data_IF_462400278300
#
_entry.id   IF_462400278300
#
_cell.length_a   1.000
_cell.length_b   1.000
_cell.length_c   1.000
_cell.angle_alpha   90.00
_cell.angle_beta   90.00
_cell.angle_gamma   90.00
#
_symmetry.space_group_name_H-M   'P 1'
#
loop_
_entity.id
_entity.type
_entity.pdbx_description
1 polymer ?
#
# COMPACT_ATOMS: atom_id res chain seq x y z
N UNK A 1 71.15 13.12 -9.84
CA UNK A 1 70.21 12.64 -10.95
C UNK A 1 70.51 11.03 -10.96
N UNK A 2 69.86 10.02 -9.75
CA UNK A 2 68.82 10.44 -9.58
C UNK A 2 68.87 9.04 -7.93
N UNK A 3 68.49 9.94 -6.89
CA UNK A 3 68.29 9.25 -5.66
C UNK A 3 66.26 8.83 -4.65
N UNK A 4 66.05 8.62 -6.07
CA UNK A 4 64.74 8.83 -5.42
C UNK A 4 63.55 7.92 -5.92
N UNK A 5 64.38 6.65 -5.95
CA UNK A 5 63.60 5.31 -6.72
C UNK A 5 63.57 4.37 -5.02
N UNK A 6 63.99 4.78 -3.98
CA UNK A 6 64.01 3.71 -3.32
C UNK A 6 62.58 3.68 -2.52
N UNK A 7 61.98 4.67 -2.21
CA UNK A 7 60.75 4.98 -1.19
C UNK A 7 59.67 4.76 -1.46
N UNK A 8 59.08 4.20 -2.90
CA UNK A 8 57.69 3.98 -3.39
C UNK A 8 57.79 2.37 -3.44
N UNK A 9 58.44 1.91 -3.90
CA UNK A 9 58.22 -0.02 -3.54
C UNK A 9 58.07 -0.36 -1.89
N UNK A 10 58.52 0.27 -0.85
CA UNK A 10 58.31 -0.17 0.31
C UNK A 10 57.05 0.17 1.07
N UNK A 11 56.59 1.66 0.22
CA UNK A 11 55.19 2.08 0.00
C UNK A 11 54.14 1.14 -0.43
N UNK A 12 54.42 0.66 -1.66
CA UNK A 12 53.31 -0.02 -2.16
C UNK A 12 52.96 -1.71 -1.51
N UNK A 13 54.26 -2.00 -1.20
CA UNK A 13 54.20 -3.58 -0.33
C UNK A 13 53.22 -3.38 0.90
N UNK A 14 53.77 -2.37 1.40
CA UNK A 14 52.84 -1.79 2.50
C UNK A 14 51.63 -2.07 2.99
N UNK A 15 51.22 -0.98 1.50
CA UNK A 15 49.47 -0.81 1.58
C UNK A 15 48.93 -1.61 0.92
N UNK A 16 49.91 -2.51 0.23
CA UNK A 16 49.08 -4.17 -0.58
C UNK A 16 49.43 -4.95 0.89
N UNK A 17 50.04 -5.02 1.55
CA UNK A 17 50.05 -6.03 2.66
C UNK A 17 48.88 -5.53 3.70
N UNK A 18 48.89 -4.32 3.69
CA UNK A 18 47.54 -3.65 5.10
C UNK A 18 46.23 -3.99 4.08
N UNK A 19 45.85 -3.96 3.11
CA UNK A 19 44.77 -4.24 2.04
C UNK A 19 44.63 -5.45 2.04
N UNK A 20 45.38 -6.34 1.84
CA UNK A 20 45.28 -7.95 2.29
C UNK A 20 44.84 -8.12 3.97
N UNK A 21 45.65 -7.49 4.71
CA UNK A 21 44.85 -7.90 6.19
C UNK A 21 43.88 -7.56 6.64
N UNK A 22 43.40 -6.06 5.53
CA UNK A 22 41.68 -5.47 6.13
C UNK A 22 41.24 -6.71 5.01
N UNK A 23 41.34 -7.17 4.09
CA UNK A 23 40.24 -8.15 3.00
C UNK A 23 40.27 -9.64 4.22
N UNK A 24 41.92 -10.06 4.66
CA UNK A 24 41.58 -11.18 5.62
C UNK A 24 40.89 -10.82 7.01
N UNK A 25 40.52 -9.76 7.60
CA UNK A 25 40.03 -9.38 8.90
C UNK A 25 38.37 -9.15 8.38
N UNK A 26 38.00 -8.95 7.18
CA UNK A 26 37.08 -8.36 6.83
C UNK A 26 36.32 -9.87 6.62
N UNK A 27 36.94 -10.96 5.90
CA UNK A 27 36.81 -12.24 5.65
C UNK A 27 36.53 -13.04 7.40
N UNK A 28 37.53 -12.89 7.86
CA UNK A 28 37.18 -13.22 8.94
C UNK A 28 36.26 -13.19 9.92
N UNK A 29 35.61 -12.04 9.78
CA UNK A 29 34.73 -11.33 11.04
C UNK A 29 33.62 -12.11 10.50
N UNK A 30 33.46 -12.11 8.95
CA UNK A 30 32.13 -12.67 8.15
C UNK A 30 31.57 -14.30 8.65
N UNK A 31 32.57 -14.86 9.28
CA UNK A 31 32.79 -16.46 9.83
C UNK A 31 32.05 -16.27 10.91
N UNK A 32 32.24 -15.31 11.52
CA UNK A 32 32.14 -15.45 13.36
C UNK A 32 30.27 -15.77 13.21
N UNK A 33 29.13 -15.10 13.16
CA UNK A 33 28.08 -15.06 12.99
C UNK A 33 27.16 -16.21 12.28
N UNK A 34 28.34 -17.05 11.20
CA UNK A 34 27.45 -18.07 10.29
C UNK A 34 26.93 -19.62 11.25
N UNK A 35 27.29 -19.79 12.20
CA UNK A 35 27.34 -20.83 13.00
C UNK A 35 25.84 -20.52 13.87
N UNK A 36 25.65 -18.90 14.16
CA UNK A 36 24.21 -18.69 14.70
C UNK A 36 23.40 -18.18 13.94
N UNK A 37 23.73 -17.70 12.99
CA UNK A 37 22.41 -18.02 11.82
C UNK A 37 21.78 -19.07 11.53
N UNK A 38 22.85 -20.38 11.10
CA UNK A 38 22.37 -21.92 11.04
C UNK A 38 21.65 -21.90 12.16
N UNK A 39 21.82 -21.60 13.65
CA UNK A 39 20.93 -22.30 14.31
C UNK A 39 19.68 -21.38 15.00
N UNK A 40 19.63 -20.27 14.66
CA UNK A 40 18.23 -19.54 14.19
C UNK A 40 17.73 -20.12 13.25
N UNK A 41 18.35 -20.37 12.02
CA UNK A 41 17.84 -21.09 11.10
C UNK A 41 16.97 -22.29 11.19
N UNK A 42 17.27 -23.11 12.25
CA UNK A 42 16.92 -24.43 12.86
C UNK A 42 15.68 -24.00 13.88
N UNK A 43 15.81 -22.86 14.71
CA UNK A 43 14.58 -22.42 15.35
C UNK A 43 13.64 -22.20 14.91
N UNK A 44 14.07 -21.10 13.59
CA UNK A 44 12.61 -20.62 12.89
C UNK A 44 12.05 -22.37 12.01
N UNK A 45 12.85 -22.85 11.44
CA UNK A 45 11.59 -24.15 11.41
C UNK A 45 11.19 -25.08 11.83
N UNK A 46 11.95 -25.29 13.19
CA UNK A 46 11.03 -25.75 14.33
C UNK A 46 9.72 -25.04 14.88
N UNK A 47 9.60 -23.70 15.11
CA UNK A 47 8.80 -22.93 14.89
C UNK A 47 7.67 -23.22 14.09
N UNK A 48 8.13 -23.42 12.69
CA UNK A 48 7.29 -23.39 11.76
C UNK A 48 6.29 -24.88 11.94
N UNK A 49 7.23 -26.16 12.15
CA UNK A 49 6.80 -27.79 12.29
C UNK A 49 5.76 -27.69 13.21
N UNK A 50 6.04 -26.37 14.56
CA UNK A 50 5.05 -26.47 15.61
C UNK A 50 3.60 -25.69 15.27
N UNK A 51 4.31 -24.73 15.15
CA UNK A 51 2.53 -24.23 14.08
C UNK A 51 1.96 -24.36 13.26
N UNK A 52 2.42 -25.15 12.24
CA UNK A 52 1.72 -26.21 11.37
C UNK A 52 1.22 -27.72 12.04
N UNK A 53 1.61 -28.25 12.93
CA UNK A 53 0.82 -29.31 13.79
C UNK A 53 -0.20 -28.85 15.15
N UNK A 54 -0.16 -27.62 15.52
CA UNK A 54 -1.05 -27.09 15.89
C UNK A 54 -2.09 -26.53 15.81
N UNK A 55 -2.83 -25.98 14.17
CA UNK A 55 -3.59 -25.61 13.21
C UNK A 55 -3.82 -26.78 12.50
N UNK A 56 -3.19 -27.96 12.71
CA UNK A 56 -4.15 -29.25 11.98
C UNK A 56 -4.56 -30.44 13.51
N UNK A 57 -3.80 -29.92 14.34
CA UNK A 57 -4.07 -31.02 15.73
C UNK A 57 -5.25 -30.36 16.89
N UNK A 58 -5.73 -30.69 18.08
CA UNK A 58 -5.67 -30.45 19.08
C UNK A 58 -4.35 -30.20 20.04
N UNK A 59 -3.67 -28.81 20.53
CA UNK A 59 -2.45 -28.94 21.19
C UNK A 59 -2.15 -29.90 22.54
N UNK A 60 -1.32 -30.99 22.14
CA UNK A 60 -1.22 -31.61 23.21
C UNK A 60 -0.05 -31.52 23.93
N UNK A 61 0.01 -32.45 25.03
CA UNK A 61 1.47 -32.05 25.92
C UNK A 61 2.49 -32.28 25.62
N UNK A 62 2.61 -33.30 24.66
CA UNK A 62 4.25 -33.25 23.75
C UNK A 62 4.13 -32.26 23.18
N UNK A 63 3.58 -31.22 22.21
CA UNK A 63 3.97 -29.98 21.69
C UNK A 63 3.60 -29.19 22.81
N UNK A 64 3.19 -28.64 23.73
CA UNK A 64 3.35 -27.81 25.07
C UNK A 64 5.07 -28.05 25.20
N UNK A 65 5.10 -29.04 25.89
CA UNK A 65 6.69 -29.61 25.79
C UNK A 65 7.43 -29.08 24.76
N UNK A 66 7.03 -29.05 23.28
CA UNK A 66 8.56 -28.95 22.36
C UNK A 66 8.17 -27.03 22.45
N UNK A 67 7.44 -26.62 23.00
CA UNK A 67 7.24 -25.10 22.18
C UNK A 67 8.13 -24.59 23.97
N UNK A 68 7.86 -25.34 24.79
CA UNK A 68 8.34 -24.59 26.01
C UNK A 68 10.11 -24.82 25.95
N UNK A 69 10.68 -26.18 25.01
CA UNK A 69 12.11 -26.38 24.72
C UNK A 69 12.38 -25.32 24.02
N UNK A 70 11.77 -24.56 23.24
CA UNK A 70 12.00 -24.02 21.73
C UNK A 70 12.31 -22.39 22.85
N UNK A 71 10.93 -22.28 23.42
CA UNK A 71 11.19 -20.95 24.04
C UNK A 71 12.18 -20.26 25.03
N UNK A 72 13.45 -21.64 25.23
CA UNK A 72 14.01 -21.06 25.80
C UNK A 72 15.43 -20.47 24.97
N UNK A 73 15.58 -20.48 23.84
CA UNK A 73 16.10 -19.36 23.08
C UNK A 73 15.72 -18.10 22.56
N UNK A 74 14.03 -17.98 22.88
CA UNK A 74 13.70 -16.51 22.90
C UNK A 74 14.87 -15.50 23.47
N UNK A 75 15.86 -15.43 24.37
CA UNK A 75 16.37 -14.54 25.15
C UNK A 75 17.62 -14.51 24.00
N UNK A 76 17.92 -15.40 23.41
CA UNK A 76 19.20 -15.04 22.55
C UNK A 76 18.48 -14.16 21.31
N UNK A 77 17.52 -14.54 20.65
CA UNK A 77 16.91 -13.93 19.71
C UNK A 77 16.47 -12.12 20.02
N UNK A 78 16.38 -12.05 21.14
CA UNK A 78 15.74 -10.63 21.49
C UNK A 78 17.08 -9.80 21.91
N UNK A 79 18.56 -10.56 22.48
CA UNK A 79 19.49 -10.27 22.35
C UNK A 79 20.22 -9.18 21.55
N UNK A 80 20.48 -10.31 20.23
CA UNK A 80 20.13 -9.78 18.81
C UNK A 80 19.41 -8.54 18.48
N UNK A 81 18.74 -8.52 18.27
CA UNK A 81 17.61 -7.57 18.00
C UNK A 81 17.15 -5.91 18.77
N UNK A 82 17.40 -6.51 20.45
CA UNK A 82 17.72 -4.82 20.74
C UNK A 82 19.16 -4.49 20.60
N UNK A 83 20.13 -5.22 20.16
CA UNK A 83 21.46 -4.58 19.74
C UNK A 83 22.02 -4.78 18.60
N UNK A 84 21.10 -4.28 17.35
CA UNK A 84 21.53 -3.94 15.93
C UNK A 84 22.97 -3.44 15.84
N UNK A 85 23.43 -2.53 17.07
CA UNK A 85 24.58 -1.79 16.46
C UNK A 85 25.96 -2.73 16.88
N UNK A 86 25.48 -3.92 17.69
CA UNK A 86 26.68 -4.90 18.19
C UNK A 86 26.52 -5.90 16.74
N UNK A 87 25.47 -6.22 16.97
CA UNK A 87 25.10 -7.41 15.70
C UNK A 87 24.66 -6.66 14.34
N UNK A 88 26.18 -6.30 13.92
CA UNK A 88 25.75 -5.56 12.36
C UNK A 88 25.45 -6.31 11.31
N UNK A 89 25.46 -7.37 11.57
CA UNK A 89 25.55 -8.20 9.89
C UNK A 89 24.14 -8.65 9.73
N UNK A 90 23.74 -8.35 8.38
CA UNK A 90 22.59 -8.07 8.09
C UNK A 90 21.81 -10.02 7.93
N UNK A 91 22.70 -10.46 7.68
CA UNK A 91 22.43 -12.10 7.38
C UNK A 91 21.43 -12.31 8.63
N UNK A 92 22.41 -12.12 10.04
CA UNK A 92 22.54 -12.33 11.75
C UNK A 92 20.97 -11.85 12.23
N UNK A 93 20.90 -10.41 11.55
CA UNK A 93 19.76 -9.77 11.77
C UNK A 93 18.25 -10.05 11.19
N UNK A 94 18.49 -10.40 10.22
CA UNK A 94 17.29 -10.99 9.23
C UNK A 94 16.93 -12.70 9.50
N UNK A 95 17.98 -13.43 9.95
CA UNK A 95 17.23 -14.75 10.57
C UNK A 95 17.31 -14.28 12.15
N UNK A 96 17.82 -13.80 12.91
CA UNK A 96 16.99 -13.17 14.14
C UNK A 96 15.58 -12.82 14.20
N UNK A 97 15.46 -12.16 13.12
CA UNK A 97 14.17 -11.29 12.59
C UNK A 97 12.93 -12.34 12.40
N UNK A 98 13.38 -13.03 11.60
CA UNK A 98 12.69 -14.30 11.18
C UNK A 98 12.42 -15.43 12.04
N UNK A 99 13.16 -15.73 13.01
CA UNK A 99 12.76 -16.57 14.05
C UNK A 99 12.04 -15.67 15.38
N UNK A 100 12.49 -14.54 15.18
CA UNK A 100 11.45 -14.05 16.39
C UNK A 100 9.90 -14.29 15.66
N UNK A 101 9.13 -13.97 14.31
CA UNK A 101 8.54 -13.82 13.81
C UNK A 101 8.29 -14.99 13.86
N UNK A 102 8.42 -16.15 13.85
CA UNK A 102 8.09 -17.49 14.00
C UNK A 102 7.84 -18.02 15.37
N UNK A 103 8.47 -17.11 16.16
CA UNK A 103 8.25 -17.53 17.85
C UNK A 103 6.75 -17.11 17.89
N UNK A 104 6.89 -15.49 17.80
CA UNK A 104 5.35 -15.04 18.07
C UNK A 104 4.08 -15.65 17.12
N UNK A 105 3.92 -16.75 16.05
CA UNK A 105 3.34 -17.25 16.00
C UNK A 105 2.78 -18.98 16.66
N UNK A 106 3.54 -19.04 17.83
CA UNK A 106 3.31 -19.48 18.98
C UNK A 106 1.99 -19.63 19.59
N UNK A 107 1.99 -18.08 20.03
CA UNK A 107 0.85 -18.02 21.35
C UNK A 107 0.42 -16.50 20.96
N UNK A 108 -0.50 -15.59 20.97
CA UNK A 108 -1.50 -14.19 20.97
C UNK A 108 -0.24 -13.59 22.31
N UNK A 109 0.43 -13.98 23.49
CA UNK A 109 0.86 -13.65 24.31
C UNK A 109 2.45 -12.83 23.47
N UNK A 110 2.89 -13.86 22.66
CA UNK A 110 3.90 -13.45 22.23
C UNK A 110 3.93 -12.41 21.29
N UNK A 111 3.18 -12.57 20.30
CA UNK A 111 2.73 -11.63 19.46
C UNK A 111 2.20 -10.33 20.64
N UNK A 112 1.41 -10.03 21.33
CA UNK A 112 1.99 -9.04 22.69
C UNK A 112 2.65 -8.21 23.13
N UNK A 113 3.61 -9.41 23.39
CA UNK A 113 4.85 -9.06 24.19
C UNK A 113 5.84 -8.36 22.88
N UNK A 114 5.56 -8.91 22.04
CA UNK A 114 6.94 -8.24 20.85
C UNK A 114 6.56 -7.46 20.20
N UNK A 115 5.44 -7.14 19.57
CA UNK A 115 4.71 -6.23 18.88
C UNK A 115 5.35 -4.97 18.62
N UNK A 116 5.60 -4.27 19.57
CA UNK A 116 6.17 -3.25 19.64
C UNK A 116 7.88 -3.24 19.11
N UNK A 117 8.45 -3.95 19.75
CA UNK A 117 9.82 -4.34 19.17
C UNK A 117 9.92 -4.71 17.86
N UNK A 118 9.36 -5.44 17.36
CA UNK A 118 9.15 -6.08 15.86
C UNK A 118 8.63 -4.76 14.92
N UNK A 119 7.79 -3.63 15.76
CA UNK A 119 6.87 -2.09 14.62
C UNK A 119 8.68 -1.56 15.19
N UNK A 120 9.28 -1.20 16.28
CA UNK A 120 10.73 -0.26 15.63
C UNK A 120 11.20 -1.03 15.14
N UNK A 121 12.01 -2.13 14.50
CA UNK A 121 12.33 -2.92 13.93
C UNK A 121 12.16 -2.38 12.51
N UNK A 122 10.80 -2.35 12.46
CA UNK A 122 9.90 -2.10 10.50
C UNK A 122 10.49 -0.89 10.65
N UNK A 123 10.12 -0.25 11.47
CA UNK A 123 10.61 1.77 11.18
C UNK A 123 11.65 1.80 11.04
N UNK A 124 12.82 1.12 12.00
CA UNK A 124 13.90 1.59 12.56
C UNK A 124 15.28 1.02 12.14
N UNK A 125 15.38 -0.30 11.12
CA UNK A 125 16.21 -0.87 11.13
C UNK A 125 16.97 -0.55 9.26
N UNK A 126 18.50 -0.32 9.27
CA UNK A 126 19.17 0.50 8.27
C UNK A 126 18.80 -0.78 6.90
N UNK A 127 18.11 -1.89 7.42
CA UNK A 127 18.24 -3.34 6.44
C UNK A 127 17.31 -3.54 5.52
N UNK A 128 17.12 -2.98 4.40
CA UNK A 128 15.95 -3.23 3.85
C UNK A 128 15.02 -4.86 3.56
N UNK A 129 16.21 -5.76 4.02
CA UNK A 129 15.77 -7.35 3.86
C UNK A 129 15.08 -7.39 5.31
N UNK A 130 15.50 -7.13 6.39
CA UNK A 130 15.04 -7.34 7.54
C UNK A 130 13.22 -6.72 7.86
N UNK A 131 13.39 -5.30 6.88
CA UNK A 131 12.18 -4.46 6.48
C UNK A 131 11.04 -5.27 5.79
N UNK A 132 11.51 -6.03 4.72
CA UNK A 132 10.60 -6.82 3.38
C UNK A 132 10.34 -8.24 4.61
N UNK A 133 11.31 -8.52 5.29
CA UNK A 133 10.84 -9.55 6.02
C UNK A 133 10.12 -9.28 7.15
N UNK A 134 10.05 -8.32 8.03
CA UNK A 134 8.70 -7.86 8.29
C UNK A 134 7.59 -7.88 7.81
N UNK A 135 7.00 -7.44 6.82
CA UNK A 135 6.39 -7.13 6.30
C UNK A 135 5.88 -8.28 5.29
N UNK A 136 6.19 -9.37 4.86
CA UNK A 136 5.79 -10.52 4.48
C UNK A 136 5.49 -11.53 5.43
N UNK A 137 5.84 -11.53 6.60
CA UNK A 137 5.70 -12.18 7.72
C UNK A 137 4.31 -11.97 8.68
N UNK A 138 3.95 -10.61 8.13
CA UNK A 138 2.72 -9.73 8.93
C UNK A 138 1.48 -10.53 7.93
N UNK A 139 1.63 -11.07 7.31
CA UNK A 139 0.35 -11.74 6.66
C UNK A 139 -0.01 -13.17 7.73
N UNK A 140 1.35 -13.93 8.19
CA UNK A 140 0.77 -15.07 9.30
C UNK A 140 0.02 -14.57 10.00
N UNK A 141 0.47 -13.60 10.64
CA UNK A 141 0.30 -12.96 12.15
C UNK A 141 -1.44 -12.25 11.45
N UNK A 142 -1.48 -11.97 10.67
CA UNK A 142 -3.44 -11.24 10.57
C UNK A 142 -3.87 -12.67 10.25
N UNK A 143 -3.36 -13.80 9.39
CA UNK A 143 -4.23 -14.76 9.47
C UNK A 143 -4.41 -15.68 11.02
N UNK A 144 -3.60 -15.44 11.98
CA UNK A 144 -3.60 -16.53 12.59
C UNK A 144 -4.45 -15.43 14.07
N UNK A 145 -3.94 -14.35 14.12
CA UNK A 145 -4.31 -13.30 15.23
C UNK A 145 -4.43 -11.99 15.12
N UNK A 146 -5.51 -11.83 14.02
CA UNK A 146 -6.33 -10.51 13.31
C UNK A 146 -6.53 -9.40 14.31
N UNK A 147 -6.57 -9.06 15.24
CA UNK A 147 -6.56 -8.22 16.19
C UNK A 147 -5.06 -7.59 16.97
N UNK A 148 -4.12 -8.76 16.75
CA UNK A 148 -2.80 -8.50 17.70
C UNK A 148 -2.16 -7.25 17.46
N UNK A 149 -2.27 -6.72 16.14
CA UNK A 149 -2.10 -5.84 15.60
C UNK A 149 -2.31 -4.58 15.40
N UNK A 150 -3.55 -4.16 15.43
CA UNK A 150 -4.46 -3.15 15.13
C UNK A 150 -4.24 -1.84 15.24
N UNK A 151 -3.38 -2.03 16.50
CA UNK A 151 -2.93 -0.86 17.08
C UNK A 151 -1.42 -0.21 15.90
N UNK A 152 -0.85 -1.33 15.50
CA UNK A 152 0.14 -0.84 14.22
C UNK A 152 -0.48 -0.66 12.86
N UNK A 153 -1.70 -0.61 12.68
CA UNK A 153 -2.39 -0.29 10.96
C UNK A 153 -1.72 0.72 10.41
N UNK A 154 -1.80 2.00 11.44
CA UNK A 154 -0.59 2.93 10.47
C UNK A 154 0.47 3.20 9.84
N UNK A 155 1.02 1.44 10.60
CA UNK A 155 2.94 1.43 10.39
C UNK A 155 3.12 0.48 9.52
N UNK A 156 1.98 -0.58 9.42
CA UNK A 156 1.75 -1.47 8.04
C UNK A 156 1.36 -0.76 6.74
N UNK A 157 0.59 0.16 6.78
CA UNK A 157 0.32 0.88 5.25
C UNK A 157 1.28 2.14 4.96
N UNK A 158 1.96 2.75 6.71
CA UNK A 158 3.01 3.45 6.38
C UNK A 158 4.22 2.59 5.51
N UNK A 159 4.50 2.07 5.18
CA UNK A 159 5.33 0.79 4.40
C UNK A 159 5.50 1.21 2.79
N UNK A 160 4.45 1.65 2.67
CA UNK A 160 3.69 2.06 0.92
C UNK A 160 4.51 3.32 1.00
N UNK A 161 5.12 3.84 1.76
CA UNK A 161 6.26 5.28 1.84
C UNK A 161 7.48 5.13 1.86
N UNK A 162 7.78 3.95 2.15
CA UNK A 162 9.20 3.36 3.18
C UNK A 162 10.48 3.79 2.01
N UNK A 163 11.47 4.16 1.84
CA UNK A 163 12.43 4.39 0.83
C UNK A 163 13.10 3.63 0.39
N UNK A 164 12.86 2.25 0.26
CA UNK A 164 13.17 1.03 -0.26
C UNK A 164 11.84 0.43 -1.33
N UNK A 165 12.35 0.34 -2.51
CA UNK A 165 10.79 0.10 -3.06
C UNK A 165 10.93 -1.44 -3.23
N UNK A 166 11.92 -2.46 -2.66
CA UNK A 166 11.34 -3.61 -2.23
C UNK A 166 10.32 -3.87 -1.01
N UNK A 167 10.92 -2.49 0.00
CA UNK A 167 9.52 -2.75 0.94
C UNK A 167 8.23 -1.86 0.43
N UNK A 168 8.47 -1.25 0.09
CA UNK A 168 6.87 -0.95 -0.59
C UNK A 168 6.00 -2.09 -1.58
N UNK A 169 6.98 -2.55 -2.30
CA UNK A 169 6.42 -4.12 -3.24
C UNK A 169 6.10 -5.37 -1.90
N UNK A 170 6.89 -5.28 -1.04
CA UNK A 170 6.29 -6.34 0.06
C UNK A 170 4.99 -5.59 0.61
N UNK A 171 5.25 -4.76 1.30
CA UNK A 171 3.96 -3.66 1.68
C UNK A 171 2.33 -3.68 0.93
N UNK A 172 2.89 -3.95 -0.20
CA UNK A 172 1.60 -3.49 -0.93
C UNK A 172 1.00 -4.79 -1.41
N UNK A 173 2.11 -5.82 -1.77
CA UNK A 173 1.71 -7.02 -1.33
C UNK A 173 0.75 -7.61 -0.58
N UNK A 174 2.06 -7.75 0.72
CA UNK A 174 0.81 -8.18 1.72
C UNK A 174 -0.56 -7.08 2.04
N UNK A 175 -0.38 -6.06 2.37
CA UNK A 175 -1.79 -5.43 2.65
C UNK A 175 -2.71 -5.64 1.17
N UNK A 176 -2.58 -5.51 0.48
CA UNK A 176 -3.74 -6.34 -1.22
C UNK A 176 -4.24 -7.81 -0.55
N UNK A 177 -3.04 -8.65 -0.59
CA UNK A 177 -2.93 -10.05 0.62
C UNK A 177 -4.45 -9.77 1.30
N UNK A 178 -4.30 -9.41 2.50
CA UNK A 178 -4.85 -8.74 3.80
C UNK A 178 -6.43 -8.76 3.01
N UNK A 179 -6.46 -7.26 2.44
CA UNK A 179 -8.00 -6.71 2.06
C UNK A 179 -8.20 -7.66 1.74
N UNK A 180 -7.67 -8.23 0.39
CA UNK A 180 -8.78 -9.74 -0.40
C UNK A 180 -8.89 -10.48 0.25
N UNK A 181 -8.55 -10.79 1.27
CA UNK A 181 -8.59 -11.98 2.70
C UNK A 181 -10.02 -11.76 3.37
N UNK A 182 -10.36 -10.08 3.44
CA UNK A 182 -10.85 -10.00 4.35
C UNK A 182 -10.98 -9.91 5.93
N UNK A 183 -9.41 -9.35 6.23
CA UNK A 183 -8.68 -10.05 7.24
C UNK A 183 -8.54 -8.40 7.70
N UNK A 184 -8.17 -7.62 6.57
CA UNK A 184 -8.47 -6.05 7.03
C UNK A 184 -9.32 -5.35 6.43
N UNK A 185 -9.69 -4.28 6.89
CA UNK A 185 -10.58 -3.26 6.55
C UNK A 185 -9.83 -2.43 5.87
N UNK A 186 -10.53 -2.02 4.89
CA UNK A 186 -9.81 -1.05 3.76
C UNK A 186 -10.07 0.54 4.16
N UNK A 187 -10.21 0.76 5.10
CA UNK A 187 -10.80 2.48 5.41
C UNK A 187 -9.84 3.28 6.16
N UNK A 188 -9.48 4.54 5.39
CA UNK A 188 -8.80 5.43 5.74
C UNK A 188 -7.61 5.34 5.04
N UNK A 189 -6.46 4.25 4.72
CA UNK A 189 -5.59 3.97 4.06
C UNK A 189 -5.51 3.59 2.84
N UNK A 190 -6.80 2.65 2.29
CA UNK A 190 -6.75 2.81 0.72
C UNK A 190 -5.87 3.47 0.09
N UNK A 191 -6.39 5.25 0.20
CA UNK A 191 -5.68 5.79 -0.78
C UNK A 191 -4.14 5.72 -0.71
N UNK A 192 -3.26 5.24 0.19
CA UNK A 192 -2.11 4.98 0.23
C UNK A 192 -1.94 3.99 -0.89
N UNK A 193 -2.69 3.13 -1.58
CA UNK A 193 -2.18 1.86 -2.44
C UNK A 193 -2.73 2.75 -3.66
N UNK A 194 -4.14 3.75 -4.01
CA UNK A 194 -4.34 4.22 -5.09
C UNK A 194 -3.32 5.60 -5.50
N UNK A 195 -2.28 6.20 -4.33
CA UNK A 195 -1.19 6.59 -5.22
C UNK A 195 -0.21 5.96 -5.77
N UNK A 196 -0.22 4.40 -5.49
CA UNK A 196 0.46 3.33 -6.02
C UNK A 196 0.22 2.86 -7.57
N UNK A 197 -0.96 3.90 -8.35
CA UNK A 197 -1.19 3.42 -9.31
C UNK A 197 -0.15 4.45 -10.77
N UNK A 198 -0.09 5.38 -10.15
CA UNK A 198 1.16 5.96 -10.94
C UNK A 198 2.41 5.78 -10.66
N UNK A 199 2.68 4.86 -9.49
CA UNK A 199 3.92 4.77 -9.34
C UNK A 199 5.12 5.17 -10.36
N UNK A 200 6.36 5.45 -10.21
CA UNK A 200 7.78 5.77 -10.69
C UNK A 200 7.98 4.13 -10.87
N UNK A 201 8.20 2.88 -9.97
CA UNK A 201 8.28 2.00 -9.95
C UNK A 201 7.39 1.06 -10.61
N UNK A 202 7.27 0.63 -12.05
CA UNK A 202 6.20 0.08 -12.49
C UNK A 202 6.34 -1.49 -12.08
N UNK A 203 6.59 -2.23 -11.27
CA UNK A 203 5.69 -3.30 -10.79
C UNK A 203 4.82 -2.85 -9.50
N UNK A 204 5.07 -1.13 -8.48
CA UNK A 204 4.48 -0.88 -8.11
C UNK A 204 2.99 -0.62 -8.45
N UNK A 205 3.45 0.33 -9.55
CA UNK A 205 1.72 0.35 -10.43
C UNK A 205 0.69 -0.93 -10.83
N UNK A 206 1.79 -1.59 -11.46
CA UNK A 206 1.13 -2.59 -12.10
C UNK A 206 0.22 -3.76 -11.12
N UNK A 207 0.80 -3.60 -9.84
CA UNK A 207 0.65 -4.01 -8.32
C UNK A 207 -0.41 -3.77 -7.84
N UNK A 208 -0.73 -2.16 -7.88
CA UNK A 208 -1.66 -1.22 -7.77
C UNK A 208 -3.02 -1.18 -8.70
N UNK A 209 -3.03 -1.61 -9.70
CA UNK A 209 -4.01 -1.65 -10.66
C UNK A 209 -4.34 -2.80 -10.68
N UNK A 210 -3.34 -3.91 -10.65
CA UNK A 210 -4.64 -5.24 -10.07
C UNK A 210 -4.89 -5.45 -9.10
N UNK A 211 -4.59 -5.05 -7.92
CA UNK A 211 -5.53 -4.43 -6.68
C UNK A 211 -6.59 -4.34 -6.77
N UNK A 212 -6.97 -2.89 -7.43
CA UNK A 212 -8.39 -2.60 -7.63
C UNK A 212 -9.42 -3.32 -8.65
N UNK A 213 -8.49 -3.80 -9.71
CA UNK A 213 -9.08 -4.53 -10.96
C UNK A 213 -9.70 -5.21 -10.20
N UNK A 214 -9.05 -6.28 -9.04
CA UNK A 214 -9.50 -7.40 -8.86
C UNK A 214 -10.54 -7.06 -7.76
N UNK A 215 -10.94 -6.00 -6.41
CA UNK A 215 -11.40 -5.42 -5.82
C UNK A 215 -12.85 -5.23 -6.30
N UNK A 216 -12.52 -4.58 -7.57
CA UNK A 216 -13.77 -3.95 -8.46
C UNK A 216 -14.58 -4.88 -8.93
N UNK A 217 -14.13 -6.47 -8.64
CA UNK A 217 -14.72 -7.81 -8.94
C UNK A 217 -15.46 -8.10 -7.95
N UNK A 218 -15.28 -7.81 -6.51
CA UNK A 218 -15.83 -8.01 -5.23
C UNK A 218 -16.97 -7.23 -5.60
N UNK A 219 -18.19 -8.06 -5.07
CA UNK A 219 -19.62 -7.53 -5.01
C UNK A 219 -20.36 -6.70 -5.82
N UNK A 220 -19.80 -7.18 -7.01
CA UNK A 220 -19.95 -6.13 -8.27
C UNK A 220 -20.04 -5.08 -7.85
N UNK A 221 -18.78 -5.06 -7.06
CA UNK A 221 -18.09 -3.65 -7.66
C UNK A 221 -18.76 -2.38 -6.45
N UNK A 222 -19.67 -2.88 -5.41
CA UNK A 222 -19.81 -2.42 -4.24
C UNK A 222 -18.80 -1.66 -3.51
N UNK A 223 -17.91 -3.19 -3.13
CA UNK A 223 -16.85 -2.56 -2.34
C UNK A 223 -16.13 -1.43 -2.49
N UNK A 224 -15.43 -1.35 -4.30
CA UNK A 224 -14.95 -0.08 -4.40
C UNK A 224 -15.62 0.78 -4.58
N UNK A 225 -17.08 1.16 -4.48
CA UNK A 225 -17.95 2.10 -4.57
C UNK A 225 -17.97 2.62 -3.20
N UNK A 226 -18.10 2.20 -1.66
CA UNK A 226 -17.96 2.35 -0.73
C UNK A 226 -16.69 3.64 -0.13
N UNK A 227 -15.70 2.46 -1.19
CA UNK A 227 -14.04 3.36 -0.20
C UNK A 227 -13.76 4.52 -1.35
N UNK A 228 -14.18 4.97 -2.51
CA UNK A 228 -14.07 5.47 -3.34
C UNK A 228 -14.15 7.12 -2.73
N UNK A 229 -14.99 7.60 -1.77
CA UNK A 229 -15.18 8.85 -1.24
C UNK A 229 -14.10 9.48 -0.41
N UNK A 230 -13.62 7.86 0.28
CA UNK A 230 -12.55 8.28 1.39
C UNK A 230 -10.99 8.15 0.25
N UNK A 231 -11.02 7.70 -0.81
CA UNK A 231 -9.91 7.85 -1.76
C UNK A 231 -9.92 9.42 -1.89
N UNK A 232 -11.09 9.99 -3.07
CA UNK A 232 -10.91 11.14 -3.07
C UNK A 232 -10.74 12.27 -2.41
N UNK A 233 -11.53 12.49 -1.05
CA UNK A 233 -11.33 12.87 0.50
C UNK A 233 -9.61 13.06 0.27
N UNK A 234 -8.92 11.99 0.59
CA UNK A 234 -7.40 11.99 0.34
C UNK A 234 -6.52 12.24 -0.44
N UNK A 235 -6.92 11.81 -1.90
CA UNK A 235 -6.28 12.42 -2.86
C UNK A 235 -6.23 14.12 -3.09
N UNK A 236 -7.51 14.84 -2.52
CA UNK A 236 -7.87 15.94 -3.14
C UNK A 236 -7.65 16.77 -1.39
N UNK A 237 -7.33 16.43 -0.64
CA UNK A 237 -7.28 16.83 0.52
C UNK A 237 -5.88 17.67 1.04
N UNK A 238 -6.51 18.48 1.46
CA UNK A 238 -5.66 20.09 2.18
C UNK A 238 -4.12 19.46 3.07
N UNK A 239 -4.26 18.57 3.64
CA UNK A 239 -3.08 17.36 4.46
C UNK A 239 -2.86 16.63 4.06
N UNK A 240 -2.00 16.68 2.75
CA UNK A 240 -1.15 16.14 2.39
C UNK A 240 0.12 17.10 2.37
N UNK A 241 1.00 16.87 2.52
CA UNK A 241 2.48 17.17 2.45
C UNK A 241 2.50 17.52 0.68
N UNK A 242 3.27 18.33 0.80
CA UNK A 242 3.62 19.01 -0.38
C UNK A 242 4.24 18.12 -1.69
N UNK A 243 4.95 17.11 -1.06
CA UNK A 243 5.45 16.08 -1.99
C UNK A 243 4.42 15.20 -2.76
N UNK A 244 3.21 14.89 -1.23
CA UNK A 244 2.39 14.22 -2.21
C UNK A 244 1.21 14.47 -2.70
N UNK A 245 0.82 16.41 -2.88
CA UNK A 245 -0.26 16.84 -4.03
C UNK A 245 0.46 16.57 -5.57
N UNK A 246 -0.79 15.75 -6.11
CA UNK A 246 -1.02 14.97 -7.51
C UNK A 246 -1.04 15.95 -8.32
N UNK A 247 -0.19 16.23 -9.24
CA UNK A 247 -0.27 17.03 -10.46
C UNK A 247 -1.78 16.76 -11.15
N UNK A 248 -1.85 17.61 -11.99
CA UNK A 248 -3.48 17.60 -12.44
C UNK A 248 -3.60 15.92 -13.35
N UNK A 249 -2.60 15.72 -14.23
CA UNK A 249 -2.46 14.53 -15.47
C UNK A 249 -2.29 13.60 -14.00
N UNK A 250 -1.15 13.22 -13.11
CA UNK A 250 -1.13 12.33 -12.11
C UNK A 250 -2.79 11.78 -11.50
N UNK A 251 -2.88 12.83 -10.52
CA UNK A 251 -4.68 12.72 -9.99
C UNK A 251 -6.05 12.39 -11.47
N UNK A 252 -5.69 12.80 -12.55
CA UNK A 252 -6.76 12.51 -13.47
C UNK A 252 -6.43 10.84 -13.79
N UNK A 253 -5.03 10.80 -14.15
CA UNK A 253 -4.46 9.47 -14.74
C UNK A 253 -5.57 8.10 -13.50
N UNK A 254 -5.25 8.64 -11.88
CA UNK A 254 -5.28 7.59 -11.28
C UNK A 254 -7.33 7.59 -10.72
N UNK A 255 -7.90 8.94 -10.63
CA UNK A 255 -9.43 8.85 -11.44
C UNK A 255 -9.89 8.41 -12.27
N UNK A 256 -9.31 8.03 -13.85
CA UNK A 256 -9.63 7.87 -14.86
C UNK A 256 -9.63 6.51 -14.58
N UNK A 257 -8.94 5.43 -14.16
CA UNK A 257 -8.58 3.92 -14.04
C UNK A 257 -9.68 3.86 -12.81
N UNK A 258 -9.80 4.18 -11.32
CA UNK A 258 -10.76 4.14 -10.74
C UNK A 258 -12.22 4.10 -11.15
N UNK A 259 -12.49 5.03 -12.29
CA UNK A 259 -13.80 4.99 -12.82
C UNK A 259 -14.25 4.80 -13.74
N UNK A 260 -13.19 3.88 -14.06
CA UNK A 260 -13.16 2.75 -14.98
C UNK A 260 -14.37 1.07 -14.59
N UNK A 261 -14.41 1.31 -13.25
CA UNK A 261 -14.50 0.25 -12.74
C UNK A 261 -16.11 0.62 -12.33
N UNK A 262 -17.17 1.53 -12.09
CA UNK A 262 -18.05 1.97 -11.57
C UNK A 262 -18.92 2.44 -12.42
N UNK A 263 -18.84 3.12 -14.10
CA UNK A 263 -19.65 3.51 -14.57
C UNK A 263 -21.04 2.57 -15.52
N UNK A 264 -20.54 1.34 -15.59
CA UNK A 264 -21.32 0.24 -16.08
C UNK A 264 -22.94 0.31 -14.80
N UNK A 265 -22.50 0.47 -13.58
CA UNK A 265 -23.73 0.51 -12.96
C UNK A 265 -24.34 2.05 -12.84
N UNK A 266 -25.67 1.90 -13.34
CA UNK A 266 -26.27 3.28 -12.94
C UNK A 266 -26.66 3.77 -11.60
N UNK A 267 -26.48 2.58 -10.39
CA UNK A 267 -26.96 3.07 -9.16
C UNK A 267 -25.46 4.04 -8.24
N UNK A 268 -24.43 2.87 -8.98
CA UNK A 268 -22.97 3.23 -8.73
C UNK A 268 -22.74 4.93 -9.35
N UNK A 269 -23.21 4.76 -10.15
CA UNK A 269 -23.33 6.36 -11.01
C UNK A 269 -24.06 7.54 -10.25
N UNK A 270 -25.30 7.35 -9.37
CA UNK A 270 -26.20 8.28 -8.93
C UNK A 270 -25.66 8.44 -7.52
N UNK A 271 -25.20 7.46 -6.82
CA UNK A 271 -24.61 7.71 -5.62
C UNK A 271 -22.54 8.21 -5.41
N UNK A 272 -22.12 8.07 -6.76
CA UNK A 272 -20.84 8.77 -7.15
C UNK A 272 -20.91 10.39 -7.16
N UNK A 273 -22.28 10.69 -7.99
CA UNK A 273 -22.38 12.20 -8.21
C UNK A 273 -23.47 12.56 -7.13
N UNK A 274 -23.62 11.94 -6.15
CA UNK A 274 -23.75 12.49 -4.77
C UNK A 274 -22.74 12.83 -4.11
N UNK A 275 -21.93 12.15 -3.34
CA UNK A 275 -20.49 12.03 -2.95
C UNK A 275 -19.82 13.36 -3.49
N UNK A 276 -19.81 13.05 -4.89
CA UNK A 276 -19.19 14.81 -5.00
C UNK A 276 -19.59 15.56 -5.02
N UNK A 277 -20.81 15.95 -5.05
CA UNK A 277 -22.00 16.90 -4.31
C UNK A 277 -21.40 17.68 -3.30
N UNK A 278 -21.18 16.49 -2.20
CA UNK A 278 -20.28 17.00 -1.09
C UNK A 278 -19.04 17.08 -0.84
N UNK A 279 -18.21 17.41 -1.87
CA UNK A 279 -17.06 17.68 -1.69
C UNK A 279 -16.75 18.91 -2.20
N UNK A 280 -15.68 19.72 -1.59
CA UNK A 280 -15.42 21.18 -1.51
C UNK A 280 -14.39 20.77 -3.44
N UNK A 281 -15.08 21.53 -4.15
CA UNK A 281 -13.76 21.74 -5.12
C UNK A 281 -12.85 22.98 -4.76
N UNK A 282 -11.91 22.49 -5.93
CA UNK A 282 -10.89 23.39 -5.81
C UNK A 282 -10.74 23.64 -8.12
N UNK A 283 -9.84 24.78 -7.87
CA UNK A 283 -9.58 24.65 -9.14
C UNK A 283 -9.35 23.33 -10.30
N UNK A 284 -8.40 22.34 -9.94
CA UNK A 284 -8.19 21.65 -9.78
C UNK A 284 -8.83 20.09 -10.50
N UNK A 285 -10.11 19.90 -8.95
CA UNK A 285 -10.78 19.07 -9.17
C UNK A 285 -12.11 19.38 -9.46
N UNK A 286 -12.46 20.77 -10.36
CA UNK A 286 -13.19 21.49 -10.92
C UNK A 286 -12.85 20.76 -12.73
N UNK A 287 -11.79 21.12 -12.69
CA UNK A 287 -11.16 20.37 -14.14
C UNK A 287 -11.65 19.57 -14.57
N UNK A 288 -11.39 18.22 -13.16
CA UNK A 288 -11.33 16.89 -13.57
C UNK A 288 -12.37 16.66 -13.71
N UNK A 289 -13.22 17.07 -13.28
CA UNK A 289 -15.30 16.71 -13.60
C UNK A 289 -15.12 17.38 -14.41
N UNK A 290 -15.20 18.44 -15.04
CA UNK A 290 -15.27 18.78 -16.55
C UNK A 290 -14.71 18.07 -17.97
N UNK A 291 -13.74 17.37 -17.12
CA UNK A 291 -13.35 16.44 -18.45
C UNK A 291 -14.01 15.40 -18.46
N UNK A 292 -14.16 14.40 -17.67
CA UNK A 292 -15.46 13.01 -17.12
C UNK A 292 -17.05 13.49 -17.58
N UNK A 293 -16.91 14.97 -17.62
CA UNK A 293 -18.82 14.99 -18.15
C UNK A 293 -19.11 14.05 -18.74
N UNK A 294 -18.79 13.76 -20.43
CA UNK A 294 -18.49 12.94 -21.00
C UNK A 294 -19.31 11.21 -20.02
N UNK A 295 -19.01 10.85 -18.90
CA UNK A 295 -19.28 10.17 -18.72
C UNK A 295 -20.40 9.82 -17.90
N UNK A 296 -21.03 11.04 -17.17
CA UNK A 296 -22.03 11.08 -16.92
C UNK A 296 -23.37 11.72 -17.66
N UNK A 297 -22.99 12.08 -19.22
CA UNK A 297 -23.74 13.16 -20.00
C UNK A 297 -24.92 11.99 -20.07
N UNK A 298 -24.92 10.76 -20.33
CA UNK A 298 -26.27 9.48 -20.88
C UNK A 298 -26.91 9.23 -19.74
N UNK A 299 -25.94 9.51 -18.60
CA UNK A 299 -26.62 9.03 -17.10
C UNK A 299 -27.48 10.66 -15.99
N UNK A 300 -27.15 11.89 -17.11
CA UNK A 300 -27.80 12.98 -16.18
C UNK A 300 -29.86 13.19 -15.97
N UNK A 301 -29.98 12.07 -17.16
CA UNK A 301 -31.31 11.68 -17.50
C UNK A 301 -32.07 11.48 -16.13
N UNK A 302 -31.21 10.41 -15.20
CA UNK A 302 -31.51 10.63 -13.88
C UNK A 302 -31.83 11.82 -12.58
N UNK A 303 -33.37 11.34 -11.98
CA UNK A 303 -33.32 13.29 -11.69
C UNK A 303 -32.36 12.91 -10.40
N UNK A 304 -31.51 11.98 -9.74
CA UNK A 304 -30.54 11.84 -8.46
C UNK A 304 -29.24 12.51 -9.07
N UNK A 305 -29.24 11.77 -9.55
CA UNK A 305 -27.67 12.41 -10.62
C UNK A 305 -28.02 13.65 -10.71
N UNK A 306 -28.69 14.07 -11.68
CA UNK A 306 -29.11 15.64 -12.10
C UNK A 306 -28.54 16.38 -10.58
N UNK A 307 -30.06 16.41 -9.79
CA UNK A 307 -29.44 17.16 -8.93
C UNK A 307 -28.27 17.34 -7.98
N UNK A 308 -27.58 16.01 -7.53
CA UNK A 308 -26.24 16.33 -7.52
C UNK A 308 -25.12 16.87 -8.27
N UNK A 309 -25.52 17.25 -9.37
CA UNK A 309 -24.78 17.96 -10.20
C UNK A 309 -25.00 19.28 -9.97
N UNK A 310 -26.04 19.76 -10.43
CA UNK A 310 -26.64 20.80 -9.55
C UNK A 310 -25.98 21.78 -8.31
N UNK A 311 -26.07 20.57 -7.30
CA UNK A 311 -25.30 21.11 -6.04
C UNK A 311 -24.04 21.28 -6.55
N UNK A 312 -22.85 20.63 -7.07
CA UNK A 312 -21.96 20.24 -7.45
C UNK A 312 -21.88 21.85 -7.69
N UNK A 313 -22.22 22.82 -8.91
CA UNK A 313 -22.45 23.80 -9.36
C UNK A 313 -22.19 24.97 -8.67
N UNK A 314 -23.63 24.70 -7.73
CA UNK A 314 -23.45 25.98 -6.27
C UNK A 314 -22.83 25.71 -5.65
N UNK A 315 -21.81 24.76 -5.30
CA UNK A 315 -20.41 24.27 -4.67
C UNK A 315 -19.51 25.46 -5.18
N UNK A 316 -19.63 25.05 -6.21
CA UNK A 316 -18.18 25.16 -7.50
C UNK A 316 -18.22 26.68 -7.47
N UNK A 317 -19.35 27.55 -7.77
CA UNK A 317 -19.67 28.92 -7.94
C UNK A 317 -19.57 29.52 -7.01
N UNK A 318 -19.94 29.41 -5.39
CA UNK A 318 -19.54 29.51 -4.24
C UNK A 318 -18.31 29.64 -3.69
N UNK A 319 -17.33 28.74 -4.09
CA UNK A 319 -16.10 28.50 -3.84
C UNK A 319 -14.95 29.21 -5.06
N UNK A 320 -15.30 28.69 -6.65
CA UNK A 320 -14.59 29.42 -7.18
C UNK A 320 -14.72 30.68 -8.28
N UNK A 321 -16.41 30.92 -7.91
CA UNK A 321 -16.64 31.84 -8.67
C UNK A 321 -15.96 33.27 -8.97
N UNK A 322 -15.18 33.40 -8.20
CA UNK A 322 -14.83 35.23 -7.67
C UNK A 322 -13.44 34.88 -8.94
N UNK A 323 -13.16 33.62 -9.78
CA UNK A 323 -12.02 33.63 -10.45
C UNK A 323 -12.71 33.91 -11.84
N UNK A 324 -12.41 34.62 -13.16
CA UNK A 324 -13.41 35.17 -14.20
C UNK A 324 -13.10 33.39 -15.31
N UNK A 325 -12.42 32.95 -15.50
CA UNK A 325 -11.77 31.97 -16.09
C UNK A 325 -12.59 30.63 -15.65
N UNK A 326 -12.53 30.93 -14.49
CA UNK A 326 -13.80 29.21 -13.93
C UNK A 326 -14.89 29.70 -13.89
N UNK A 327 -15.93 30.72 -13.82
CA UNK A 327 -16.64 31.10 -13.78
C UNK A 327 -17.62 30.54 -15.15
N UNK A 328 -16.52 31.02 -16.41
CA UNK A 328 -17.16 30.83 -17.73
C UNK A 328 -16.73 29.08 -17.82
N UNK A 329 -16.13 28.30 -17.13
CA UNK A 329 -15.85 27.06 -17.43
C UNK A 329 -17.48 26.43 -16.67
N UNK A 330 -17.57 26.87 -15.70
CA UNK A 330 -18.80 26.48 -14.68
C UNK A 330 -20.24 27.00 -14.87
N UNK A 331 -20.36 27.86 -15.74
CA UNK A 331 -21.57 28.30 -16.67
C UNK A 331 -21.75 27.42 -18.08
N UNK A 332 -20.38 26.92 -18.75
CA UNK A 332 -20.59 26.38 -19.77
C UNK A 332 -20.88 24.59 -19.89
N UNK A 333 -20.73 24.45 -17.99
CA UNK A 333 -20.95 23.21 -17.88
C UNK A 333 -22.51 22.96 -17.50
N UNK A 334 -22.89 24.01 -16.51
CA UNK A 334 -24.09 24.85 -16.17
C UNK A 334 -25.18 24.92 -17.48
N UNK A 335 -24.99 25.29 -18.55
CA UNK A 335 -26.12 25.25 -20.03
C UNK A 335 -25.43 23.86 -20.53
N UNK A 336 -24.66 23.02 -20.66
CA UNK A 336 -24.40 21.80 -20.91
C UNK A 336 -25.18 20.30 -20.37
N UNK A 337 -25.57 20.69 -19.06
CA UNK A 337 -26.54 20.03 -18.56
C UNK A 337 -27.44 20.45 -18.53
N UNK A 338 -28.02 21.68 -18.58
CA UNK A 338 -29.37 22.22 -18.99
C UNK A 338 -29.71 21.76 -20.01
N UNK A 339 -28.58 21.49 -21.37
CA UNK A 339 -29.33 21.07 -22.47
C UNK A 339 -29.38 19.41 -23.04
N UNK A 340 -28.79 18.60 -22.02
CA UNK A 340 -29.09 17.32 -22.08
C UNK A 340 -30.40 17.33 -21.83
N UNK A 341 -30.81 17.50 -20.52
CA UNK A 341 -32.33 17.78 -20.37
C UNK A 341 -32.91 18.31 -20.80
N UNK A 342 -33.24 18.87 -21.84
CA UNK A 342 -33.88 19.97 -23.01
C UNK A 342 -34.58 18.51 -23.96
N UNK A 343 -36.39 18.99 -24.19
CA UNK A 343 -36.82 18.09 -24.82
C UNK A 343 -36.36 17.30 -26.30
N UNK A 344 -35.49 17.54 -26.45
CA UNK A 344 -34.60 17.38 -28.27
C UNK A 344 -33.51 16.61 -27.05
N UNK A 345 -33.10 16.56 -26.21
CA UNK A 345 -31.94 15.81 -25.30
C UNK A 345 -32.57 14.41 -25.21
N UNK A 346 -33.75 14.25 -24.69
CA UNK A 346 -34.60 13.34 -23.98
C UNK A 346 -34.96 12.00 -25.32
N UNK A 347 -35.33 12.80 -26.30
CA UNK A 347 -35.78 12.16 -27.71
C UNK A 347 -34.39 11.96 -28.01
N UNK A 348 -33.25 12.24 -28.59
CA UNK A 348 -31.49 11.60 -28.69
C UNK A 348 -31.22 10.74 -27.56
N UNK A 349 -31.62 10.62 -26.46
CA UNK A 349 -31.05 9.59 -25.17
C UNK A 349 -32.11 8.29 -25.45
N UNK A 350 -33.72 8.59 -25.53
CA UNK A 350 -33.98 7.84 -25.91
C UNK A 350 -34.45 6.80 -27.37
N UNK A 351 -33.62 7.29 -28.41
CA UNK A 351 -33.04 6.91 -29.42
C UNK A 351 -31.52 6.06 -29.47
N UNK A 352 -30.82 6.44 -28.71
CA UNK A 352 -29.74 6.02 -28.48
C UNK A 352 -29.74 4.71 -27.47
N UNK A 353 -30.86 4.66 -26.61
CA UNK A 353 -30.78 3.37 -25.60
C UNK A 353 -32.08 2.46 -26.53
N UNK A 354 -32.61 3.00 -27.43
CA UNK A 354 -33.37 1.97 -28.21
C UNK A 354 -32.58 1.58 -29.18
N UNK A 355 -31.06 1.75 -29.61
CA UNK A 355 -30.78 1.31 -30.58
C UNK A 355 -29.43 -0.05 -29.58
N UNK A 356 -29.10 0.61 -28.39
CA UNK A 356 -28.10 -0.27 -27.79
C UNK A 356 -28.99 -1.25 -27.06
N UNK A 357 -30.12 -1.61 -27.15
CA UNK A 357 -30.83 -2.90 -27.04
C UNK A 357 -30.81 -3.52 -28.33
N UNK A 358 -31.31 -3.10 -29.36
CA UNK A 358 -30.77 -4.14 -30.67
C UNK A 358 -29.64 -4.73 -31.21
N UNK A 359 -28.39 -4.04 -30.29
CA UNK A 359 -27.14 -4.66 -30.72
C UNK A 359 -26.35 -5.61 -29.53
N UNK A 360 -27.38 -6.13 -28.38
CA UNK A 360 -27.25 -7.62 -27.71
C UNK A 360 -27.25 -8.45 -28.56
N UNK A 361 -26.28 -9.66 -28.77
CA UNK A 361 -26.84 -10.64 -29.52
C UNK A 361 -27.79 -11.82 -28.19
N UNK A 362 -28.12 -12.68 -28.59
CA UNK A 362 -28.75 -13.50 -27.36
C UNK A 362 -27.94 -14.54 -26.75
#
# INVERSE_FOLDING_TARGET
>A
MDFENAGNENNQNQLSHRQQHHHHHSQMNANSALPLVRFLNCLEKAAVGIVYYVDCTVKDELICRKEAKLMQYKNIVEQILLNPKEYHEVTLQLSATKCLCKFMLLSLELCETHAKMLFDLLKNSTFESVRVAIMVLMNGFYLKYPLAFAAYSDDVYGCLRDRSDNVRLAALKTISNLILKEMVKPNGQISEIAFCIIDKHTQLATLATSFFSELAKRQHGETLFNILPDIFSNLVGVKLDEQRQLNEEDFKSVIDFLFKYIFDDPRACRDLAYIMSKLTFNEQSLKGLLHHYDNYRDKLFDNDVYQSFLTILDNAKKNLGAKPDLKVLIDALSTSINKERSPNGILIAVQQAQQKTKQQPK
#
